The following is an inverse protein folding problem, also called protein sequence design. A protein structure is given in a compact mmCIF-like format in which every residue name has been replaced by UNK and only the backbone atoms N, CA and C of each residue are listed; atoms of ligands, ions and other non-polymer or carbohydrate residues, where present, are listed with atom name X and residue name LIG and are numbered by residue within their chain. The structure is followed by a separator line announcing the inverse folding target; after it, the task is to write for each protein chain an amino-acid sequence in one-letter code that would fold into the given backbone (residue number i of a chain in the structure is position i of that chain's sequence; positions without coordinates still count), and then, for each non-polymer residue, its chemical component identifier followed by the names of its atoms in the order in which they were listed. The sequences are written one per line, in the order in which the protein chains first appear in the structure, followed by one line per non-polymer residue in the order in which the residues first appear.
data_IF_987345357491
#
_entry.id   IF_987345357491
#
_cell.length_a   1.000
_cell.length_b   1.000
_cell.length_c   1.000
_cell.angle_alpha   90.00
_cell.angle_beta   90.00
_cell.angle_gamma   90.00
#
_symmetry.space_group_name_H-M   'P 1'
#
loop_
_entity.id
_entity.type
_entity.pdbx_description
1 polymer ?
#
# COMPACT_ATOMS: atom_id res chain seq x y z
N UNK A 1 7.20 -10.46 -5.98
CA UNK A 1 6.40 -10.21 -4.62
C UNK A 1 5.16 -10.24 -5.09
N UNK A 2 3.90 -9.99 -4.41
CA UNK A 2 2.30 -9.98 -4.63
C UNK A 2 2.14 -9.71 -6.41
N UNK A 3 2.34 -8.54 -6.45
CA UNK A 3 2.39 -7.74 -7.13
C UNK A 3 2.46 -8.42 -8.97
N UNK A 4 4.13 -8.92 -8.96
CA UNK A 4 4.11 -9.54 -9.97
C UNK A 4 3.46 -11.30 -10.42
N UNK A 5 3.54 -11.27 -8.92
CA UNK A 5 2.87 -13.11 -9.07
C UNK A 5 1.40 -13.02 -9.99
N UNK A 6 1.03 -11.65 -9.56
CA UNK A 6 -0.48 -11.57 -10.16
C UNK A 6 -0.22 -11.04 -11.04
N UNK A 7 1.08 -10.88 -11.69
CA UNK A 7 1.30 -10.56 -13.22
C UNK A 7 1.13 -11.94 -13.80
N UNK A 8 1.90 -12.82 -13.52
CA UNK A 8 2.82 -14.35 -14.12
C UNK A 8 1.60 -14.79 -13.90
N UNK A 9 0.62 -15.17 -12.50
CA UNK A 9 -0.62 -15.89 -12.76
C UNK A 9 -1.69 -15.87 -13.29
N UNK A 10 -2.12 -14.80 -13.59
CA UNK A 10 -3.36 -14.00 -14.32
C UNK A 10 -3.03 -13.48 -15.23
N UNK A 11 -2.51 -11.97 -15.25
CA UNK A 11 -2.76 -10.79 -16.19
C UNK A 11 -2.06 -10.86 -17.32
N UNK A 12 -0.87 -12.04 -17.40
CA UNK A 12 0.35 -11.72 -18.02
C UNK A 12 -0.84 -13.24 -19.32
N UNK A 13 -1.27 -14.20 -18.53
CA UNK A 13 -2.32 -14.82 -19.73
C UNK A 13 -3.27 -14.30 -19.96
N UNK A 14 -3.92 -13.58 -19.78
CA UNK A 14 -5.14 -13.05 -20.44
C UNK A 14 -4.75 -12.10 -21.61
N UNK A 15 -3.84 -11.22 -21.17
CA UNK A 15 -3.61 -10.37 -22.34
C UNK A 15 -2.60 -11.90 -23.20
N UNK A 16 -2.08 -12.11 -23.11
CA UNK A 16 -1.38 -12.98 -24.18
C UNK A 16 -2.62 -13.98 -25.06
N UNK A 17 -3.61 -14.26 -24.39
CA UNK A 17 -4.72 -14.63 -25.14
C UNK A 17 -5.23 -13.30 -26.14
N UNK A 18 -4.96 -12.42 -25.71
CA UNK A 18 -5.52 -11.22 -26.76
C UNK A 18 -4.33 -10.68 -27.63
N UNK A 19 -3.11 -11.58 -28.04
CA UNK A 19 -2.43 -11.04 -28.92
C UNK A 19 -0.80 -10.44 -28.39
N UNK A 20 -0.82 -10.03 -27.19
CA UNK A 20 0.14 -9.60 -26.17
C UNK A 20 1.44 -10.28 -25.87
N UNK A 21 2.15 -9.88 -26.04
CA UNK A 21 3.54 -10.10 -25.29
C UNK A 21 3.76 -9.21 -23.78
N UNK A 22 3.49 -9.89 -23.02
CA UNK A 22 3.57 -9.26 -21.11
C UNK A 22 5.11 -9.87 -20.93
N UNK A 23 5.98 -8.40 -20.42
CA UNK A 23 6.77 -8.50 -20.54
C UNK A 23 7.02 -7.97 -18.72
N UNK A 24 7.56 -8.85 -17.67
CA UNK A 24 7.17 -8.45 -16.02
C UNK A 24 8.98 -7.94 -15.91
N UNK A 25 9.27 -6.43 -15.35
CA UNK A 25 9.93 -6.57 -14.82
C UNK A 25 9.41 -6.12 -13.12
N UNK A 26 10.71 -7.03 -12.34
CA UNK A 26 10.68 -6.54 -10.54
C UNK A 26 11.06 -5.49 -10.13
N UNK A 27 11.03 -4.98 -9.32
CA UNK A 27 11.97 -3.54 -8.78
C UNK A 27 12.25 -3.62 -7.13
N UNK A 28 12.88 -3.63 -6.44
CA UNK A 28 12.76 -3.61 -5.01
C UNK A 28 13.08 -2.45 -4.29
N UNK A 29 12.66 -1.60 -4.90
CA UNK A 29 12.36 -0.04 -4.26
C UNK A 29 11.02 0.44 -4.99
N UNK A 30 10.54 1.70 -4.12
CA UNK A 30 9.54 2.59 -4.47
C UNK A 30 9.78 3.82 -5.60
N UNK A 31 11.35 4.07 -5.44
CA UNK A 31 12.09 5.10 -6.75
C UNK A 31 11.81 4.69 -8.16
N UNK A 32 12.07 3.48 -8.01
CA UNK A 32 12.69 3.40 -9.80
C UNK A 32 11.51 3.07 -10.53
N UNK A 33 10.35 2.20 -10.67
CA UNK A 33 9.06 2.07 -11.08
C UNK A 33 8.54 3.40 -12.11
N UNK A 34 8.39 4.75 -11.27
CA UNK A 34 7.50 5.40 -11.88
C UNK A 34 8.64 6.87 -12.73
N UNK A 35 9.97 5.88 -12.44
CA UNK A 35 11.20 6.90 -13.80
C UNK A 35 11.21 6.05 -14.62
N UNK A 36 11.07 4.62 -14.82
CA UNK A 36 10.94 4.07 -15.50
C UNK A 36 9.77 3.87 -16.48
N UNK A 37 8.54 4.36 -15.84
CA UNK A 37 6.94 4.54 -16.35
C UNK A 37 7.88 5.76 -17.32
N UNK A 38 8.00 7.04 -16.99
CA UNK A 38 8.06 8.02 -17.43
C UNK A 38 9.10 8.04 -18.18
N UNK A 39 9.84 7.55 -18.51
CA UNK A 39 10.97 7.30 -19.37
C UNK A 39 10.52 6.28 -20.54
N UNK A 40 9.86 5.20 -20.33
CA UNK A 40 8.82 4.54 -21.46
C UNK A 40 10.35 2.69 -21.28
N UNK A 41 10.64 2.98 -20.62
CA UNK A 41 11.04 1.46 -20.08
C UNK A 41 10.24 0.37 -19.81
N UNK A 42 9.13 0.76 -18.89
CA UNK A 42 8.04 0.22 -19.03
C UNK A 42 6.92 0.77 -19.68
N UNK A 43 5.22 -0.11 -19.51
CA UNK A 43 4.01 0.64 -20.24
C UNK A 43 3.34 0.83 -19.22
N UNK A 44 3.30 0.23 -18.04
CA UNK A 44 2.62 0.08 -16.64
C UNK A 44 3.46 -0.07 -15.88
N UNK A 45 3.21 0.28 -14.08
CA UNK A 45 3.79 -0.09 -13.39
C UNK A 45 2.56 -0.42 -12.35
N UNK A 46 2.52 -1.20 -11.19
CA UNK A 46 1.87 -1.83 -10.11
C UNK A 46 2.51 -1.72 -8.92
N UNK A 47 2.32 -0.74 -7.98
CA UNK A 47 3.23 -0.62 -6.78
C UNK A 47 2.76 0.45 -5.68
N UNK A 48 2.30 1.09 -6.01
CA UNK A 48 1.90 2.31 -5.35
C UNK A 48 0.20 2.71 -4.98
N UNK A 49 0.28 3.37 -3.85
CA UNK A 49 -1.09 3.97 -3.19
C UNK A 49 -1.35 5.39 -4.36
N UNK A 50 -2.28 5.74 -4.15
CA UNK A 50 -2.16 7.35 -5.24
C UNK A 50 -1.86 8.56 -4.13
N UNK A 51 -1.63 8.74 -2.87
CA UNK A 51 -1.09 9.74 -2.11
C UNK A 51 0.19 9.60 -2.46
N UNK A 52 1.26 8.52 -2.75
CA UNK A 52 2.58 8.48 -3.07
C UNK A 52 2.52 8.62 -4.57
N UNK A 53 1.62 8.48 -5.12
CA UNK A 53 1.98 8.70 -6.72
C UNK A 53 2.15 10.45 -6.87
N UNK A 54 1.08 11.03 -6.24
CA UNK A 54 0.37 12.24 -6.34
C UNK A 54 1.61 13.15 -5.84
N UNK A 55 1.96 12.79 -4.70
CA UNK A 55 3.26 13.47 -4.36
C UNK A 55 4.75 13.45 -5.01
N UNK A 56 4.87 12.40 -5.73
CA UNK A 56 6.09 11.92 -6.35
C UNK A 56 5.63 12.43 -7.84
N UNK A 57 4.83 12.60 -8.62
CA UNK A 57 4.68 13.42 -9.59
C UNK A 57 4.83 14.73 -9.49
N UNK A 58 3.93 15.25 -8.21
CA UNK A 58 4.67 16.93 -7.76
C UNK A 58 6.07 16.81 -7.66
N UNK A 59 6.70 16.19 -7.03
CA UNK A 59 8.47 16.62 -7.00
C UNK A 59 9.11 16.52 -8.38
N UNK A 60 8.78 15.38 -9.03
CA UNK A 60 9.61 14.97 -9.92
C UNK A 60 9.16 15.42 -11.72
N UNK A 61 8.06 16.52 -11.51
CA UNK A 61 7.12 16.84 -12.68
C UNK A 61 6.66 15.78 -13.85
N UNK A 62 5.89 14.92 -13.55
CA UNK A 62 5.86 13.45 -14.08
C UNK A 62 3.96 13.67 -14.49
N UNK A 63 4.42 13.41 -15.81
CA UNK A 63 2.53 13.07 -16.49
C UNK A 63 1.95 11.67 -16.25
N UNK A 64 1.86 11.32 -15.19
CA UNK A 64 1.58 10.38 -14.55
C UNK A 64 -0.22 9.95 -14.32
N UNK A 65 -0.53 8.58 -14.89
CA UNK A 65 -1.85 8.87 -14.15
C UNK A 65 -2.25 7.18 -13.74
N UNK A 66 -3.33 7.38 -12.37
CA UNK A 66 -3.88 6.02 -12.06
C UNK A 66 -5.19 5.88 -13.04
N UNK A 67 -5.01 4.22 -13.15
CA UNK A 67 -5.58 3.50 -14.42
C UNK A 67 -7.05 2.59 -13.56
N UNK A 68 -6.15 1.78 -12.33
CA UNK A 68 -6.94 0.81 -12.22
C UNK A 68 -6.59 0.42 -10.19
N UNK A 69 -7.51 -0.14 -9.86
CA UNK A 69 -7.11 -0.29 -8.38
C UNK A 69 -6.68 -1.96 -8.06
N UNK A 70 -5.83 -2.23 -7.66
CA UNK A 70 -5.04 -4.00 -7.33
C UNK A 70 -5.56 -4.24 -5.50
N UNK A 71 -5.38 -5.43 -5.93
CA UNK A 71 -5.48 -6.04 -4.33
C UNK A 71 -4.69 -5.79 -3.73
N UNK A 72 -4.50 -5.37 -2.44
CA UNK A 72 -3.14 -4.79 -1.79
C UNK A 72 -3.14 -5.12 -0.69
N UNK A 73 -1.56 -6.00 0.14
CA UNK A 73 -2.07 -6.20 1.37
C UNK A 73 -1.14 -5.00 2.40
N UNK A 74 -2.25 -4.72 3.57
CA UNK A 74 -2.57 -3.52 4.56
C UNK A 74 -1.38 -3.51 4.95
N UNK A 75 -0.76 -1.74 5.50
CA UNK A 75 0.32 -1.44 6.28
C UNK A 75 -0.26 -2.64 7.84
N UNK A 76 0.68 -2.91 8.13
CA UNK A 76 0.61 -3.44 9.82
C UNK A 76 1.89 -3.07 10.56
N UNK A 77 1.64 -2.87 11.72
CA UNK A 77 2.31 -2.64 13.17
C UNK A 77 3.01 -4.67 13.34
N UNK A 78 4.00 -4.77 13.30
CA UNK A 78 4.91 -6.27 13.75
C UNK A 78 5.03 -6.36 14.65
N UNK A 79 5.58 -7.56 15.38
CA UNK A 79 6.37 -7.77 16.99
C UNK A 79 8.43 -7.92 16.18
N UNK A 80 8.91 -6.90 16.80
CA UNK A 80 10.21 -6.87 16.68
C UNK A 80 10.64 -7.77 18.22
N UNK A 81 11.30 -7.07 18.80
CA UNK A 81 11.83 -7.53 20.10
C UNK A 81 10.79 -7.61 21.13
N UNK A 82 9.73 -6.72 21.00
CA UNK A 82 8.39 -7.27 21.78
C UNK A 82 7.72 -7.74 21.05
N UNK A 83 6.71 -8.68 21.63
CA UNK A 83 6.03 -9.72 20.83
C UNK A 83 4.40 -9.14 21.05
N UNK A 84 3.96 -8.46 21.79
CA UNK A 84 2.93 -7.77 21.22
C UNK A 84 2.12 -5.97 21.88
N UNK A 85 1.17 -5.65 21.75
CA UNK A 85 1.17 -4.45 22.16
C UNK A 85 1.43 -4.16 23.33
N UNK A 86 0.58 -4.91 24.09
CA UNK A 86 0.50 -4.34 25.60
C UNK A 86 2.29 -4.49 26.60
N UNK A 87 3.25 -5.27 25.77
CA UNK A 87 4.22 -4.82 26.09
C UNK A 87 5.18 -3.52 25.60
N UNK A 88 4.37 -2.82 25.59
CA UNK A 88 5.10 -1.35 24.60
C UNK A 88 5.35 -0.72 26.09
N UNK A 89 6.22 -0.10 25.83
CA UNK A 89 7.11 0.21 27.37
C UNK A 89 7.74 1.85 26.87
N UNK A 90 7.80 3.15 27.81
CA UNK A 90 9.16 4.04 27.43
C UNK A 90 9.55 3.43 27.34
N UNK A 91 9.81 4.74 25.71
CA UNK A 91 11.42 4.49 25.13
C UNK A 91 11.47 3.76 24.28
N UNK A 92 10.15 2.60 24.09
CA UNK A 92 10.17 1.65 22.65
C UNK A 92 10.59 2.21 21.36
N UNK A 93 11.31 1.04 20.61
CA UNK A 93 11.28 1.91 19.05
C UNK A 93 10.27 1.35 18.30
N UNK A 94 10.53 1.76 17.45
CA UNK A 94 9.72 1.97 15.98
C UNK A 94 9.74 2.07 14.91
N UNK A 95 10.02 0.93 14.13
CA UNK A 95 10.88 1.43 12.77
C UNK A 95 9.36 1.76 11.96
N UNK A 96 9.65 2.52 10.98
CA UNK A 96 8.87 3.37 9.86
C UNK A 96 9.51 3.48 8.88
N UNK A 97 8.26 3.71 7.65
CA UNK A 97 9.34 4.10 6.70
C UNK A 97 9.48 5.85 6.23
N UNK A 98 10.34 6.46 5.33
CA UNK A 98 10.90 7.47 5.54
C UNK A 98 10.42 8.17 4.39
N UNK A 99 9.80 7.72 3.57
CA UNK A 99 8.89 8.54 2.40
C UNK A 99 7.73 9.24 3.01
N UNK A 100 7.48 10.76 2.98
CA UNK A 100 6.23 11.48 3.48
C UNK A 100 4.99 10.32 3.29
N UNK A 101 4.59 10.07 2.51
CA UNK A 101 3.49 9.64 2.84
C UNK A 101 3.41 7.97 3.30
N UNK A 102 4.07 7.39 3.47
CA UNK A 102 4.18 6.30 3.99
C UNK A 102 4.47 6.32 5.58
N UNK A 103 5.95 7.54 5.65
CA UNK A 103 5.27 7.95 7.04
C UNK A 103 4.38 8.32 7.92
N UNK A 104 3.42 9.06 6.70
CA UNK A 104 2.09 9.77 7.67
C UNK A 104 1.23 8.78 8.25
N UNK A 105 1.36 7.40 7.25
CA UNK A 105 0.64 6.28 7.30
C UNK A 105 0.90 5.67 9.33
N UNK A 106 2.30 5.62 8.95
CA UNK A 106 2.72 4.91 10.12
C UNK A 106 2.24 6.05 11.53
N UNK A 107 2.02 7.51 11.47
CA UNK A 107 2.17 7.80 12.57
C UNK A 107 0.76 8.10 13.05
N UNK A 108 -0.46 7.86 11.88
CA UNK A 108 -1.55 7.91 12.27
C UNK A 108 -2.05 6.18 12.40
N UNK A 109 -1.43 5.62 12.06
CA UNK A 109 -1.40 3.84 12.88
C UNK A 109 -0.71 4.07 14.33
N UNK A 110 0.01 4.75 14.79
CA UNK A 110 0.75 5.44 16.36
C UNK A 110 -0.47 5.57 16.78
N UNK A 111 -0.72 7.22 16.48
CA UNK A 111 -2.03 7.90 17.01
C UNK A 111 -2.96 6.83 17.24
N UNK A 112 -3.58 5.84 15.86
CA UNK A 112 -4.86 5.10 16.49
C UNK A 112 -4.54 3.86 17.39
N UNK A 113 -3.42 3.92 17.77
CA UNK A 113 -3.08 2.98 19.17
C UNK A 113 -2.90 3.45 20.43
N UNK A 114 -2.92 5.12 20.18
CA UNK A 114 -2.69 5.45 21.42
C UNK A 114 -1.22 6.17 22.00
N UNK A 115 -0.17 5.64 21.21
CA UNK A 115 1.22 5.58 21.45
C UNK A 115 1.75 6.99 21.45
N UNK A 116 1.24 7.93 20.31
CA UNK A 116 1.11 9.36 20.32
C UNK A 116 -0.39 9.99 20.14
N UNK A 117 -0.19 10.89 20.00
CA UNK A 117 -1.21 11.80 19.49
C UNK A 117 -1.24 12.81 18.58
N UNK A 118 -1.73 13.20 17.26
CA UNK A 118 -1.63 13.51 16.59
C UNK A 118 -2.45 15.36 16.69
N UNK A 119 -1.82 16.50 16.24
CA UNK A 119 -2.51 17.51 16.38
C UNK A 119 -4.29 16.98 15.55
N UNK A 120 -5.19 17.84 16.32
CA UNK A 120 -6.62 17.26 16.02
C UNK A 120 -6.95 18.04 14.41
N UNK A 121 -5.77 19.08 14.30
CA UNK A 121 -6.64 19.44 12.52
C UNK A 121 -5.56 19.00 11.44
N UNK A 122 -4.58 18.05 11.83
CA UNK A 122 -3.93 17.54 10.53
C UNK A 122 -4.53 16.75 9.82
N UNK A 123 -3.94 16.72 8.35
CA UNK A 123 -4.51 15.97 7.23
C UNK A 123 -3.57 14.70 7.61
N UNK A 124 -4.45 13.83 7.79
CA UNK A 124 -3.85 12.49 7.94
C UNK A 124 -2.89 11.47 6.80
N UNK A 125 -3.29 12.64 5.78
CA UNK A 125 -2.46 12.11 4.40
C UNK A 125 -1.38 12.53 4.11
N UNK A 126 -0.91 13.99 5.06
CA UNK A 126 0.23 14.55 5.24
C UNK A 126 0.92 14.73 6.53
N UNK A 127 0.62 13.78 7.74
CA UNK A 127 1.19 13.68 8.75
C UNK A 127 2.52 13.56 9.13
N UNK A 128 3.46 14.97 9.81
CA UNK A 128 4.22 14.99 10.16
C UNK A 128 5.45 14.57 11.07
N UNK A 129 6.55 14.27 11.86
CA UNK A 129 6.71 14.43 13.34
C UNK A 129 6.33 15.99 13.66
N UNK A 130 6.07 16.93 12.91
CA UNK A 130 6.02 18.64 13.00
C UNK A 130 4.07 18.22 14.35
N UNK A 131 3.58 17.24 13.19
CA UNK A 131 2.02 17.21 14.16
C UNK A 131 2.14 16.22 15.28
N UNK A 132 3.06 15.02 16.02
CA UNK A 132 2.89 15.00 16.81
C UNK A 132 3.32 15.79 18.18
N UNK A 133 1.48 16.02 18.63
CA UNK A 133 1.26 16.88 19.97
C UNK A 133 1.56 16.17 21.22
N UNK A 134 1.69 14.90 21.31
CA UNK A 134 1.88 14.83 22.81
C UNK A 134 2.28 12.89 22.58
N UNK A 135 3.57 12.65 23.06
CA UNK A 135 4.42 11.25 23.08
C UNK A 135 4.08 10.87 24.44
N UNK A 136 3.49 10.93 24.87
CA UNK A 136 3.24 9.75 26.42
C UNK A 136 4.28 8.85 26.73
N UNK A 137 4.09 8.23 25.71
CA UNK A 137 5.60 6.99 25.51
C UNK A 137 7.14 6.79 25.30
N UNK A 138 7.17 8.37 24.72
CA UNK A 138 8.45 8.18 24.46
C UNK A 138 8.49 7.61 23.67
N UNK A 139 8.04 7.48 22.24
CA UNK A 139 8.09 6.01 21.34
C UNK A 139 9.28 7.24 20.37
N UNK A 140 10.35 6.31 20.23
CA UNK A 140 11.53 6.57 19.78
C UNK A 140 10.69 5.81 17.57
N UNK A 141 10.86 6.67 17.03
CA UNK A 141 10.59 6.30 15.42
C UNK A 141 11.69 6.65 14.76
N UNK A 142 12.26 5.56 14.15
CA UNK A 142 13.62 4.87 13.27
C UNK A 142 13.67 5.04 12.23
N UNK A 143 13.50 5.83 11.51
CA UNK A 143 13.12 6.10 9.96
C UNK A 143 13.88 5.20 8.98
N UNK A 144 13.84 4.84 7.93
CA UNK A 144 14.61 3.68 6.77
C UNK A 144 13.60 3.65 5.92
N UNK A 145 14.24 3.57 4.85
CA UNK A 145 13.46 2.73 3.60
C UNK A 145 12.52 1.85 3.41
N UNK A 146 11.36 1.72 3.24
CA UNK A 146 10.53 0.79 2.89
C UNK A 146 11.08 -0.52 3.01
N UNK A 147 11.54 -1.17 2.00
CA UNK A 147 12.83 -2.63 1.66
C UNK A 147 12.89 -2.83 2.90
N UNK A 148 13.73 -2.10 4.11
CA UNK A 148 14.52 -2.52 5.30
C UNK A 148 13.74 -2.86 6.17
N UNK A 149 12.45 -2.31 6.16
CA UNK A 149 11.53 -2.63 7.61
C UNK A 149 11.46 -4.45 8.21
N UNK A 150 11.21 -5.01 6.81
CA UNK A 150 11.50 -6.33 7.48
C UNK A 150 12.03 -6.71 8.47
N UNK A 151 13.56 -5.96 7.82
CA UNK A 151 15.03 -6.73 8.53
C UNK A 151 14.52 -6.27 9.74
N UNK A 152 14.17 -5.11 9.88
CA UNK A 152 14.37 -4.23 10.85
C UNK A 152 14.15 -4.86 12.19
N UNK A 153 13.59 -5.87 12.22
CA UNK A 153 12.23 -6.06 13.34
C UNK A 153 13.39 -7.00 14.17
N UNK A 154 14.78 -7.44 13.93
CA UNK A 154 15.52 -7.92 14.87
C UNK A 154 16.59 -6.56 15.55
N UNK A 155 16.19 -5.36 15.70
CA UNK A 155 16.56 -4.19 16.01
C UNK A 155 15.80 -3.35 17.08
N UNK A 156 14.74 -3.33 16.59
CA UNK A 156 13.47 -2.78 16.85
C UNK A 156 12.61 -3.17 18.08
N UNK A 157 12.09 -2.20 18.82
CA UNK A 157 11.15 -3.03 19.51
C UNK A 157 9.64 -3.14 18.72
N UNK A 158 9.45 -2.28 17.83
CA UNK A 158 8.04 -2.79 16.81
C UNK A 158 8.07 -2.34 15.37
N UNK A 159 7.86 -2.66 14.39
CA UNK A 159 7.86 -2.18 13.26
C UNK A 159 6.72 -2.25 12.33
N UNK A 160 6.81 -0.96 11.78
CA UNK A 160 5.71 -0.83 10.75
C UNK A 160 6.37 -1.02 9.30
N UNK A 161 5.47 -1.89 8.89
CA UNK A 161 5.95 -2.59 7.57
C UNK A 161 4.78 -2.35 6.45
N UNK A 162 5.33 -2.16 5.51
CA UNK A 162 4.05 -2.22 4.32
C UNK A 162 4.12 -3.35 3.50
N UNK A 163 2.81 -3.53 3.13
CA UNK A 163 2.61 -5.09 3.24
C UNK A 163 3.28 -5.56 2.00
N UNK A 164 3.25 -5.46 0.89
CA UNK A 164 3.91 -6.10 0.16
C UNK A 164 5.12 -6.91 0.40
N UNK A 165 6.11 -5.10 1.38
CA UNK A 165 7.73 -6.09 1.95
C UNK A 165 7.34 -6.88 2.68
N UNK A 166 6.49 -6.83 3.66
CA UNK A 166 5.90 -8.20 4.18
C UNK A 166 5.79 -9.45 3.69
N UNK A 167 4.88 -9.20 2.36
CA UNK A 167 4.95 -10.63 2.05
C UNK A 167 6.10 -11.29 1.25
N UNK A 168 7.09 -10.33 0.48
CA UNK A 168 8.05 -10.19 -0.04
C UNK A 168 9.50 -10.91 0.45
N UNK A 169 9.23 -10.90 1.83
CA UNK A 169 10.66 -11.15 2.88
C UNK A 169 9.82 -12.16 3.26
N UNK A 170 8.55 -12.93 3.11
CA UNK A 170 8.37 -14.08 4.23
C UNK A 170 7.39 -13.90 5.06
N UNK A 171 7.26 -12.89 5.58
CA UNK A 171 6.27 -12.85 6.82
C UNK A 171 4.52 -12.93 6.15
N UNK A 172 3.71 -13.07 7.28
CA UNK A 172 2.32 -13.24 7.30
C UNK A 172 1.97 -11.98 7.37
N UNK A 173 0.49 -12.11 6.94
CA UNK A 173 0.06 -10.80 7.35
C UNK A 173 -0.59 -11.09 8.46
N UNK A 174 -0.88 -12.34 9.10
CA UNK A 174 -1.86 -13.12 10.38
C UNK A 174 -1.12 -12.17 11.52
N UNK A 175 0.35 -12.04 11.27
CA UNK A 175 1.58 -11.87 12.16
C UNK A 175 1.09 -10.22 12.72
N UNK A 176 0.56 -9.74 11.81
CA UNK A 176 0.44 -8.30 12.49
C UNK A 176 -0.29 -8.37 13.67
N UNK A 177 0.41 -7.19 14.51
CA UNK A 177 -0.16 -6.78 15.46
C UNK A 177 -1.04 -5.86 15.70
N UNK A 178 -1.33 -5.27 14.59
CA UNK A 178 -2.16 -4.29 14.21
C UNK A 178 -2.28 -4.15 12.78
N UNK A 179 -3.24 -3.89 12.08
CA UNK A 179 -3.56 -3.51 10.34
C UNK A 179 -4.57 -2.51 10.33
N UNK A 180 -3.62 -1.34 9.28
CA UNK A 180 -4.39 -0.34 9.26
C UNK A 180 -5.55 -0.49 8.40
N UNK A 181 -6.70 0.34 9.46
CA UNK A 181 -8.44 0.37 8.91
C UNK A 181 -8.48 0.86 7.59
N UNK A 182 -7.72 2.04 7.23
CA UNK A 182 -7.71 2.99 6.31
C UNK A 182 -7.80 2.03 4.75
N UNK A 183 -8.35 2.72 3.87
CA UNK A 183 -8.83 2.38 2.48
C UNK A 183 -8.02 2.97 1.55
N UNK A 184 -7.66 3.82 1.63
CA UNK A 184 -6.58 5.26 1.10
C UNK A 184 -5.54 4.64 0.41
N UNK A 185 -5.01 3.48 0.68
CA UNK A 185 -3.94 3.45 0.43
C UNK A 185 -4.19 1.97 -0.37
N UNK A 186 -5.29 1.47 -0.73
CA UNK A 186 -5.07 0.49 -1.82
C UNK A 186 -4.54 0.99 -3.24
N UNK A 187 -3.89 0.44 -3.92
CA UNK A 187 -2.93 0.42 -4.97
C UNK A 187 -3.10 0.84 -5.70
N UNK A 188 -2.67 1.42 -7.26
CA UNK A 188 -3.44 1.76 -8.51
C UNK A 188 -2.13 1.21 -9.00
N UNK A 189 -2.75 0.51 -10.52
CA UNK A 189 -1.74 0.98 -11.57
C UNK A 189 -1.42 2.03 -12.47
N UNK A 190 -0.83 2.49 -12.79
CA UNK A 190 -0.19 3.67 -13.84
C UNK A 190 0.04 3.59 -14.36
N UNK A 191 0.00 4.64 -15.44
CA UNK A 191 -0.10 4.37 -17.08
C UNK A 191 0.89 6.17 -17.45
N UNK A 192 1.73 6.59 -18.22
CA UNK A 192 1.81 7.71 -18.88
C UNK A 192 0.23 8.28 -19.42
N UNK A 193 -0.02 9.39 -19.00
CA UNK A 193 -1.17 10.24 -18.91
C UNK A 193 -1.61 10.31 -20.50
N UNK A 194 -0.42 10.35 -21.29
CA UNK A 194 -0.82 10.32 -22.85
C UNK A 194 -1.17 8.84 -23.41
N UNK A 195 -0.61 7.48 -22.88
CA UNK A 195 -1.10 6.27 -23.26
C UNK A 195 -2.47 6.00 -22.91
N UNK A 196 -3.06 6.41 -21.94
CA UNK A 196 -4.35 6.11 -21.25
C UNK A 196 -5.43 5.84 -22.29
N UNK A 197 -5.85 6.69 -23.02
CA UNK A 197 -6.79 6.16 -24.17
C UNK A 197 -6.08 5.07 -25.46
N UNK A 198 -5.02 4.64 -25.23
CA UNK A 198 -4.90 3.76 -26.16
C UNK A 198 -5.49 2.20 -25.94
N UNK A 199 -5.12 1.43 -27.68
CA UNK A 199 -6.30 -0.04 -27.38
C UNK A 199 -5.53 -0.50 -26.27
N UNK A 200 -4.07 -0.79 -26.30
CA UNK A 200 -3.44 -1.87 -25.16
C UNK A 200 -3.39 -1.00 -23.60
N UNK A 201 -3.39 0.25 -23.59
CA UNK A 201 -4.26 0.56 -22.08
C UNK A 201 -5.08 -0.08 -21.78
N UNK A 202 -6.12 0.25 -22.64
CA UNK A 202 -7.46 -0.14 -22.06
C UNK A 202 -8.08 -1.94 -22.19
N UNK A 203 -6.86 -2.71 -23.14
CA UNK A 203 -6.77 -4.05 -22.35
C UNK A 203 -6.62 -4.15 -21.46
N UNK A 204 -5.35 -3.66 -20.57
CA UNK A 204 -4.63 -3.58 -19.43
C UNK A 204 -5.76 -3.20 -18.43
N UNK A 205 -6.40 -2.00 -18.67
CA UNK A 205 -7.47 -1.84 -17.83
C UNK A 205 -8.39 -3.21 -17.37
N UNK A 206 -9.01 -3.39 -18.62
CA UNK A 206 -10.02 -4.63 -18.49
C UNK A 206 -9.29 -6.16 -18.08
N UNK A 207 -8.07 -6.05 -18.04
CA UNK A 207 -7.77 -7.42 -17.24
C UNK A 207 -7.51 -7.33 -16.09
N UNK A 208 -7.14 -6.01 -15.63
CA UNK A 208 -7.01 -5.62 -14.07
C UNK A 208 -9.09 -6.01 -13.85
N UNK A 209 -9.56 -5.44 -14.46
CA UNK A 209 -11.25 -5.10 -14.18
C UNK A 209 -11.80 -6.43 -14.64
N UNK A 210 -11.10 -7.74 -15.26
CA UNK A 210 -12.02 -8.90 -15.48
C UNK A 210 -12.40 -9.76 -14.66
N UNK A 211 -13.42 -10.40 -14.76
CA UNK A 211 -14.10 -11.53 -13.69
C UNK A 211 -12.75 -12.90 -13.64
N UNK A 212 -12.33 -13.00 -14.40
CA UNK A 212 -11.36 -13.94 -14.36
C UNK A 212 -10.09 -13.66 -13.55
N UNK A 213 -9.51 -12.36 -13.45
CA UNK A 213 -9.00 -11.76 -12.47
C UNK A 213 -9.46 -11.87 -10.86
N UNK A 214 -10.48 -11.45 -10.52
CA UNK A 214 -10.74 -10.88 -9.38
C UNK A 214 -11.77 -12.39 -8.74
N UNK A 215 -11.76 -13.47 -9.50
CA UNK A 215 -12.08 -14.89 -8.82
C UNK A 215 -10.51 -15.34 -8.62
N UNK A 216 -9.37 -15.44 -9.22
CA UNK A 216 -8.12 -15.55 -8.84
C UNK A 216 -7.55 -14.67 -7.46
N UNK A 217 -7.53 -13.69 -7.84
CA UNK A 217 -7.37 -12.61 -6.53
C UNK A 217 -7.88 -12.63 -4.98
N UNK A 218 -9.10 -13.40 -5.10
CA UNK A 218 -10.30 -13.39 -3.91
C UNK A 218 -9.51 -14.81 -3.19
N UNK A 219 -9.34 -15.77 -4.06
CA UNK A 219 -8.96 -17.25 -4.17
C UNK A 219 -7.03 -16.87 -3.40
N UNK A 220 -6.55 -16.43 -4.09
CA UNK A 220 -4.74 -16.29 -4.26
C UNK A 220 -4.37 -15.51 -2.74
N UNK A 221 -5.48 -14.20 -2.56
CA UNK A 221 -4.70 -13.22 -2.01
C UNK A 221 -5.93 -12.64 -0.66
N UNK A 222 -6.30 -13.79 0.00
CA UNK A 222 -7.10 -13.31 1.28
C UNK A 222 -5.79 -12.95 2.14
N UNK A 223 -7.01 -11.97 2.97
CA UNK A 223 -6.39 -10.95 3.94
C UNK A 223 -6.03 -9.62 3.35
N UNK A 224 -6.11 -9.58 1.83
CA UNK A 224 -6.00 -8.07 1.60
C UNK A 224 -7.14 -6.99 1.12
N UNK A 225 -6.96 -5.77 0.79
CA UNK A 225 -8.09 -5.04 0.22
C UNK A 225 -8.27 -5.15 -1.11
N UNK A 226 -9.33 -4.63 -1.16
CA UNK A 226 -9.43 -5.16 -2.74
C UNK A 226 -10.06 -3.86 -3.27
N UNK A 227 -10.16 -4.14 -4.61
CA UNK A 227 -10.57 -2.65 -5.28
C UNK A 227 -12.13 -2.05 -4.62
N UNK A 228 -12.18 -1.19 -4.70
CA UNK A 228 -13.63 -0.47 -3.92
C UNK A 228 -14.57 -1.14 -4.58
N UNK A 229 -14.24 -1.00 -6.41
CA UNK A 229 -15.68 -1.89 -7.56
C UNK A 229 -16.10 -3.04 -7.40
N UNK A 230 -14.96 -3.69 -6.38
CA UNK A 230 -15.50 -4.97 -5.99
C UNK A 230 -16.65 -5.62 -5.39
N UNK A 231 -16.76 -4.49 -4.18
CA UNK A 231 -17.43 -4.36 -3.44
C UNK A 231 -17.85 -5.63 -2.04
N UNK A 232 -16.19 -5.73 -1.86
CA UNK A 232 -15.89 -7.08 -0.50
C UNK A 232 -16.18 -5.92 0.35
N UNK A 233 -16.34 -6.67 1.38
CA UNK A 233 -16.38 -6.24 3.15
C UNK A 233 -14.91 -6.29 3.27
N UNK A 234 -14.68 -5.19 4.80
CA UNK A 234 -13.37 -5.42 5.04
C UNK A 234 -13.38 -6.85 5.99
N UNK A 235 -11.90 -7.72 5.75
CA UNK A 235 -11.93 -8.49 6.63
C UNK A 235 -12.23 -8.34 8.17
N UNK A 236 -13.11 -9.37 8.60
CA UNK A 236 -12.89 -9.26 10.00
C UNK A 236 -14.55 -8.28 10.10
N UNK A 237 -15.04 -7.89 9.19
CA UNK A 237 -16.26 -6.81 9.11
C UNK A 237 -17.48 -7.66 9.27
N UNK A 238 -18.08 -7.97 10.72
CA UNK A 238 -18.41 -9.03 11.31
C UNK A 238 -20.31 -8.30 11.21
N UNK A 239 -20.34 -8.73 9.70
CA UNK A 239 -21.56 -7.85 8.98
C UNK A 239 -22.40 -6.26 9.29
N UNK A 240 -21.42 -6.10 10.12
CA UNK A 240 -21.35 -4.44 10.36
C UNK A 240 -21.31 -3.30 8.99
N UNK A 241 -22.41 -2.68 8.57
CA UNK A 241 -21.81 -2.01 7.49
C UNK A 241 -20.99 -0.54 7.59
N UNK A 242 -20.69 -0.48 8.88
CA UNK A 242 -20.02 0.88 9.52
C UNK A 242 -18.45 0.38 8.34
N UNK A 243 -18.11 -1.01 8.55
CA UNK A 243 -16.56 -1.22 7.81
C UNK A 243 -16.02 -0.79 6.15
N UNK A 244 -17.92 -0.83 5.83
CA UNK A 244 -17.86 -0.81 3.97
C UNK A 244 -18.37 0.44 3.82
N UNK A 245 -19.20 1.18 5.06
CA UNK A 245 -19.02 2.32 4.44
C UNK A 245 -18.14 3.79 4.35
N UNK A 246 -17.47 3.74 5.85
CA UNK A 246 -15.66 4.42 4.98
C UNK A 246 -15.20 4.59 4.33
N UNK A 247 -14.84 3.01 3.39
CA UNK A 247 -14.12 2.38 2.79
C UNK A 247 -14.41 2.76 1.22
N UNK A 248 -15.47 2.86 1.27
CA UNK A 248 -16.39 3.70 -0.25
C UNK A 248 -16.06 4.81 -0.56
N UNK A 249 -16.10 5.89 0.92
CA UNK A 249 -15.87 7.13 1.00
C UNK A 249 -14.07 7.19 0.93
N UNK A 250 -13.51 6.71 0.96
CA UNK A 250 -11.98 6.86 1.55
C UNK A 250 -11.63 6.57 -0.42
N UNK A 251 -12.03 6.02 -1.08
CA UNK A 251 -11.80 4.93 -2.24
C UNK A 251 -11.91 6.38 -2.79
N UNK A 252 -13.65 6.68 -3.09
CA UNK A 252 -13.88 7.76 -4.29
C UNK A 252 -13.36 9.07 -3.72
N UNK A 253 -12.70 9.28 -2.63
CA UNK A 253 -11.98 10.51 -2.66
C UNK A 253 -10.53 10.40 -3.06
N UNK A 254 -9.73 8.93 -3.28
CA UNK A 254 -8.43 8.79 -3.45
C UNK A 254 -8.33 8.87 -4.98
N UNK A 255 -9.80 8.26 -5.66
CA UNK A 255 -9.57 8.32 -6.83
C UNK A 255 -9.91 9.66 -8.29
N UNK A 256 -9.99 10.48 -7.72
CA UNK A 256 -10.22 12.28 -8.03
C UNK A 256 -9.21 12.55 -7.92
#
# INVERSE_FOLDING_TARGET
GDFGDMVKESIKPILEKQGYKVTLTEFSDYVTPNQALAEGAIDVNVFQHKPYLDSFKAEHKLDLTEAFQVPTAPLGLYPGKLASLDAVKDGATVSAPNDPSNFARALVMLNELGWIKLKADVDPLKASKADIAENPKNIKIVEMEAANLPRSRQDVDFAVVNGNYAISSGMKLTEALYQEPSYAYVNWGALRTADVKSKWAQDVIGAYKSDEFKKYALERFKGYKYPAEWNIPAAGASGSSAASAPVAASQASASK
#
